data_IF_722323249352
#
_entry.id   IF_722323249352
#
_cell.length_a   1.000
_cell.length_b   1.000
_cell.length_c   1.000
_cell.angle_alpha   90.00
_cell.angle_beta   90.00
_cell.angle_gamma   90.00
#
_symmetry.space_group_name_H-M   'P 1'
#
loop_
_entity.id
_entity.type
_entity.pdbx_description
1 polymer ?
#
# COMPACT_ATOMS: atom_id res chain seq x y z
N UNK A 1 -32.64 -7.69 -44.58
CA UNK A 1 -31.75 -7.04 -46.62
C UNK A 1 -30.66 -7.28 -46.57
N UNK A 2 -29.62 -7.93 -46.88
CA UNK A 2 -28.56 -7.86 -48.40
C UNK A 2 -27.41 -6.69 -48.08
N UNK A 3 -26.17 -7.04 -47.95
CA UNK A 3 -25.41 -8.71 -48.50
C UNK A 3 -23.78 -7.91 -48.16
N UNK A 4 -23.13 -8.98 -47.88
CA UNK A 4 -21.59 -8.94 -48.07
C UNK A 4 -21.18 -8.56 -49.40
N UNK A 5 -19.87 -8.88 -49.77
CA UNK A 5 -18.41 -8.99 -49.40
C UNK A 5 -17.49 -8.27 -50.81
N UNK A 6 -16.51 -7.90 -50.13
CA UNK A 6 -15.17 -8.76 -51.12
C UNK A 6 -13.71 -8.44 -50.41
N UNK A 7 -12.62 -9.05 -50.20
CA UNK A 7 -12.03 -10.15 -50.57
C UNK A 7 -11.20 -9.44 -51.94
N UNK A 8 -9.84 -9.85 -52.07
CA UNK A 8 -8.57 -9.77 -52.80
C UNK A 8 -7.38 -9.76 -51.63
N UNK A 9 -6.52 -10.89 -51.73
CA UNK A 9 -5.50 -11.29 -52.10
C UNK A 9 -4.03 -10.68 -52.67
N UNK A 10 -3.66 -11.29 -52.08
CA UNK A 10 -1.73 -11.39 -52.94
C UNK A 10 -1.24 -10.63 -53.58
N UNK A 11 0.37 -11.08 -53.69
CA UNK A 11 1.23 -11.86 -54.16
C UNK A 11 2.47 -11.93 -53.17
N UNK A 12 3.56 -12.75 -52.98
CA UNK A 12 4.59 -12.82 -52.99
C UNK A 12 5.52 -12.98 -54.07
N UNK A 13 6.70 -12.15 -54.01
CA UNK A 13 8.09 -12.48 -55.15
C UNK A 13 9.11 -12.46 -54.59
N UNK A 14 9.65 -13.73 -53.80
CA UNK A 14 11.24 -14.42 -54.18
C UNK A 14 12.13 -14.06 -55.56
N UNK A 15 13.59 -13.83 -54.78
CA UNK A 15 14.53 -13.91 -55.68
C UNK A 15 15.67 -14.05 -55.41
N UNK A 16 16.04 -15.48 -55.64
CA UNK A 16 17.45 -15.68 -55.28
C UNK A 16 18.41 -15.98 -56.57
N UNK A 17 19.60 -15.35 -56.14
CA UNK A 17 21.09 -15.78 -56.96
C UNK A 17 21.98 -16.07 -56.27
N UNK A 18 22.64 -17.26 -56.50
CA UNK A 18 23.60 -17.91 -56.40
C UNK A 18 24.61 -17.96 -57.16
N UNK A 19 26.04 -18.05 -56.93
CA UNK A 19 26.89 -18.99 -57.82
C UNK A 19 28.08 -18.70 -57.79
N UNK A 20 29.61 -19.30 -57.14
CA UNK A 20 30.23 -19.98 -57.99
C UNK A 20 31.51 -18.51 -58.29
N UNK A 21 33.00 -18.64 -57.98
CA UNK A 21 33.56 -20.12 -57.69
C UNK A 21 35.37 -19.32 -58.07
N UNK A 22 36.15 -20.07 -57.63
CA UNK A 22 37.43 -19.80 -58.43
C UNK A 22 38.99 -19.84 -57.23
N UNK A 23 39.53 -21.01 -57.24
CA UNK A 23 40.20 -21.70 -56.95
C UNK A 23 41.58 -21.12 -57.85
N UNK A 24 42.80 -20.39 -56.60
CA UNK A 24 44.19 -21.05 -57.26
C UNK A 24 45.04 -20.83 -56.21
N UNK A 25 45.97 -22.03 -55.95
CA UNK A 25 46.80 -22.21 -54.91
C UNK A 25 48.21 -20.99 -55.64
N UNK A 26 48.94 -20.59 -54.51
CA UNK A 26 50.77 -20.96 -54.67
C UNK A 26 50.73 -20.01 -53.24
N UNK A 27 51.68 -21.07 -52.59
CA UNK A 27 52.73 -20.82 -51.87
C UNK A 27 54.45 -20.65 -52.14
N UNK A 28 55.35 -20.59 -51.41
CA UNK A 28 55.29 -19.43 -50.61
C UNK A 28 56.99 -18.47 -50.45
N UNK A 29 56.93 -17.57 -49.94
CA UNK A 29 57.79 -16.27 -49.62
C UNK A 29 58.36 -16.43 -47.95
N UNK A 30 59.44 -16.73 -47.77
CA UNK A 30 60.37 -16.40 -46.43
C UNK A 30 60.74 -14.56 -46.23
N UNK A 31 60.42 -14.57 -45.23
CA UNK A 31 61.15 -13.70 -44.79
C UNK A 31 60.73 -12.13 -44.13
N UNK A 32 61.12 -11.76 -42.74
CA UNK A 32 61.41 -11.97 -41.06
C UNK A 32 60.91 -11.42 -40.22
N UNK A 33 60.88 -11.62 -39.10
CA UNK A 33 59.80 -11.26 -38.21
C UNK A 33 60.76 -9.92 -37.76
N UNK A 34 59.03 -9.02 -37.03
CA UNK A 34 59.69 -7.85 -36.55
C UNK A 34 58.74 -7.65 -35.68
N UNK A 35 59.55 -8.55 -34.72
CA UNK A 35 59.07 -7.78 -32.83
C UNK A 35 57.73 -6.90 -32.85
N UNK A 36 56.53 -7.30 -32.78
CA UNK A 36 55.53 -6.14 -32.67
C UNK A 36 55.51 -5.95 -31.10
N UNK A 37 55.77 -4.86 -30.65
CA UNK A 37 55.57 -4.57 -29.14
C UNK A 37 54.77 -4.34 -29.00
N UNK A 38 54.16 -5.23 -27.63
CA UNK A 38 52.86 -5.22 -27.18
C UNK A 38 52.73 -3.95 -26.15
N UNK A 39 52.06 -2.64 -26.46
CA UNK A 39 51.24 -2.15 -25.67
C UNK A 39 50.73 -2.51 -24.36
N UNK A 40 50.89 -2.25 -23.27
CA UNK A 40 49.39 -2.98 -22.38
C UNK A 40 48.36 -2.29 -22.80
N UNK A 41 47.46 -2.97 -22.72
CA UNK A 41 45.86 -3.08 -22.59
C UNK A 41 45.45 -1.99 -21.57
N UNK A 42 45.57 -1.01 -21.36
CA UNK A 42 44.39 -0.42 -20.29
C UNK A 42 43.67 -0.69 -20.19
N UNK A 43 43.64 -1.52 -18.99
CA UNK A 43 42.19 -2.06 -18.45
C UNK A 43 41.38 -1.17 -17.89
N UNK A 44 40.01 -1.14 -18.39
CA UNK A 44 38.57 -0.47 -18.31
C UNK A 44 38.69 0.07 -16.98
N UNK A 45 39.54 1.47 -16.44
CA UNK A 45 39.20 1.85 -15.44
C UNK A 45 37.58 1.84 -14.58
N UNK A 46 37.08 1.27 -13.72
CA UNK A 46 36.16 1.00 -13.06
C UNK A 46 36.30 2.70 -12.09
N UNK A 47 36.18 3.86 -12.80
CA UNK A 47 35.63 4.48 -11.58
C UNK A 47 34.88 4.62 -10.49
N UNK A 48 35.63 4.87 -9.37
CA UNK A 48 34.76 4.97 -8.26
C UNK A 48 33.63 4.99 -7.84
N UNK A 49 32.54 3.91 -7.69
CA UNK A 49 31.15 4.55 -7.33
C UNK A 49 31.32 5.76 -6.15
N UNK A 50 31.36 6.55 -6.46
CA UNK A 50 31.10 7.95 -5.34
C UNK A 50 29.82 6.87 -4.49
N UNK A 51 30.12 7.15 -3.05
CA UNK A 51 28.63 6.83 -2.01
C UNK A 51 27.85 7.70 -2.32
N UNK A 52 26.44 7.35 -2.42
CA UNK A 52 25.71 8.24 -2.83
C UNK A 52 25.53 9.54 -1.48
N UNK A 53 25.16 10.95 -1.80
CA UNK A 53 25.19 12.04 -0.96
C UNK A 53 24.34 11.64 0.23
N UNK A 54 24.52 11.93 1.52
CA UNK A 54 24.31 11.90 2.62
C UNK A 54 22.59 12.78 3.26
N UNK A 55 21.31 12.23 3.05
CA UNK A 55 20.74 12.69 3.69
C UNK A 55 20.01 12.16 4.64
N UNK A 56 19.26 13.74 5.25
CA UNK A 56 18.79 13.29 6.36
C UNK A 56 16.64 13.72 6.04
N UNK A 57 15.87 12.69 6.65
CA UNK A 57 14.51 12.83 5.93
C UNK A 57 13.74 12.55 6.79
N UNK A 58 12.23 13.00 6.85
CA UNK A 58 11.25 12.18 7.83
C UNK A 58 10.05 11.79 7.16
N UNK A 59 9.37 10.97 7.57
CA UNK A 59 8.49 10.16 7.44
C UNK A 59 7.34 10.12 8.41
N UNK A 60 6.31 10.94 7.75
CA UNK A 60 5.10 11.17 8.58
C UNK A 60 4.20 9.64 8.75
N UNK A 61 3.94 9.25 9.67
CA UNK A 61 2.84 7.57 9.77
C UNK A 61 1.92 8.23 10.14
N UNK A 62 0.81 7.50 9.45
CA UNK A 62 -0.49 7.47 9.72
C UNK A 62 -1.32 7.22 11.18
N UNK A 63 -0.65 6.89 11.89
CA UNK A 63 -1.17 6.37 13.03
C UNK A 63 -0.34 6.42 14.07
N UNK A 64 -0.49 5.76 15.34
CA UNK A 64 0.88 5.68 16.25
C UNK A 64 1.44 4.67 15.96
N UNK A 65 2.67 4.15 16.65
CA UNK A 65 3.50 3.58 16.63
C UNK A 65 3.10 1.72 16.72
N UNK A 66 2.98 1.27 15.59
CA UNK A 66 2.48 -0.15 15.73
C UNK A 66 2.72 -1.21 14.40
N UNK A 67 2.36 -2.39 14.65
CA UNK A 67 2.74 -3.13 13.49
C UNK A 67 2.16 -2.92 12.09
N UNK A 68 1.24 -1.89 11.87
CA UNK A 68 1.12 -1.37 10.82
C UNK A 68 2.17 -0.35 9.90
N UNK A 69 3.10 0.06 10.61
CA UNK A 69 4.25 0.37 10.17
C UNK A 69 5.92 -0.06 10.53
N UNK A 70 5.55 -1.83 10.61
CA UNK A 70 6.76 -2.62 10.86
C UNK A 70 7.97 -2.55 10.08
N UNK A 71 7.72 -2.66 8.96
CA UNK A 71 8.50 -2.44 7.97
C UNK A 71 9.82 -1.09 8.09
N UNK A 72 8.90 -0.01 8.37
CA UNK A 72 9.74 1.21 8.52
C UNK A 72 10.59 1.26 9.74
N UNK A 73 10.38 0.94 11.00
CA UNK A 73 10.72 0.29 12.06
C UNK A 73 11.93 -0.60 11.77
N UNK A 74 11.53 -1.82 10.85
CA UNK A 74 12.67 -2.92 10.80
C UNK A 74 13.92 -2.37 9.95
N UNK A 75 13.54 -1.65 8.79
CA UNK A 75 14.38 -0.44 7.87
C UNK A 75 15.11 0.34 9.11
N UNK A 76 15.05 0.56 10.09
CA UNK A 76 15.58 1.57 10.87
C UNK A 76 16.40 0.66 11.61
N UNK A 77 15.93 0.11 12.22
CA UNK A 77 16.42 -1.15 13.39
C UNK A 77 17.74 -1.96 12.75
N UNK A 78 17.34 -2.43 11.34
CA UNK A 78 18.43 -3.17 10.93
C UNK A 78 19.64 -2.48 9.72
N UNK A 79 19.60 -1.34 10.11
CA UNK A 79 19.91 -0.17 9.14
C UNK A 79 20.11 -0.33 7.85
N UNK A 80 19.29 -0.14 6.98
CA UNK A 80 18.89 -0.60 5.66
C UNK A 80 18.66 0.81 5.60
N UNK A 81 18.26 1.64 6.19
CA UNK A 81 18.25 3.13 6.09
C UNK A 81 19.67 3.72 5.86
N UNK A 82 20.59 3.46 6.93
CA UNK A 82 21.82 3.65 6.85
C UNK A 82 22.99 3.54 5.65
N UNK A 83 22.43 1.73 5.22
CA UNK A 83 22.90 1.36 3.83
C UNK A 83 22.62 1.96 2.85
N UNK A 84 21.74 3.48 2.90
CA UNK A 84 21.52 3.42 1.57
C UNK A 84 21.99 5.47 1.96
N UNK A 85 22.77 5.70 2.80
CA UNK A 85 23.19 7.07 3.36
C UNK A 85 21.92 7.46 3.92
N UNK A 86 20.94 7.31 4.64
CA UNK A 86 19.91 8.00 4.95
C UNK A 86 19.46 8.21 6.17
N UNK A 87 19.48 8.91 7.25
CA UNK A 87 19.30 9.37 8.51
C UNK A 87 17.57 9.64 8.27
N UNK A 88 16.28 8.72 8.56
CA UNK A 88 15.53 8.91 8.73
C UNK A 88 14.60 9.11 9.98
N UNK A 89 13.99 10.01 10.39
CA UNK A 89 13.08 10.35 11.49
C UNK A 89 11.50 10.11 11.24
N UNK A 90 11.10 8.92 12.27
CA UNK A 90 9.62 8.16 12.31
C UNK A 90 8.84 9.22 12.67
N UNK A 91 7.83 10.04 12.15
CA UNK A 91 7.44 11.17 13.43
C UNK A 91 5.86 10.02 13.39
N UNK A 92 5.21 10.18 14.47
CA UNK A 92 3.59 9.57 15.20
C UNK A 92 2.78 10.06 14.30
N UNK A 93 1.56 9.81 13.76
CA UNK A 93 0.48 9.48 13.89
C UNK A 93 0.07 9.72 14.84
N UNK A 94 -1.56 10.31 15.20
CA UNK A 94 -2.61 9.64 15.49
C UNK A 94 -3.97 10.50 15.36
N UNK A 95 -4.77 10.67 16.67
CA UNK A 95 -6.14 11.12 16.31
C UNK A 95 -6.62 12.74 15.84
N UNK A 96 -5.59 13.14 16.15
CA UNK A 96 -5.18 14.98 15.63
C UNK A 96 -4.56 14.87 14.83
N UNK A 97 -3.57 13.74 14.05
CA UNK A 97 -3.06 14.34 13.03
C UNK A 97 -3.77 13.89 11.43
N UNK A 98 -3.90 14.86 11.03
CA UNK A 98 -4.27 14.06 9.73
C UNK A 98 -2.98 13.97 8.59
N UNK A 99 -2.50 13.24 8.58
CA UNK A 99 -1.14 13.00 7.40
C UNK A 99 -1.39 13.65 5.83
N UNK A 100 -2.09 13.81 5.50
CA UNK A 100 -2.43 14.04 4.37
C UNK A 100 -2.14 15.16 4.39
N UNK A 101 -2.68 16.22 5.50
CA UNK A 101 -2.67 17.92 5.70
C UNK A 101 -1.15 17.92 5.92
N UNK A 102 -0.83 17.29 7.03
CA UNK A 102 0.59 17.33 7.42
C UNK A 102 2.06 17.48 6.15
N UNK A 103 1.41 16.16 5.58
CA UNK A 103 2.38 15.88 4.37
C UNK A 103 2.53 17.15 3.33
N UNK A 104 1.27 17.45 2.97
CA UNK A 104 0.92 19.10 2.29
C UNK A 104 1.52 19.97 2.40
N UNK A 105 1.93 20.70 3.81
CA UNK A 105 2.26 21.83 4.15
C UNK A 105 3.62 22.32 3.55
N UNK A 106 4.40 23.08 3.02
CA UNK A 106 5.40 23.51 2.45
C UNK A 106 6.48 23.06 3.15
N UNK A 107 6.70 23.32 4.59
CA UNK A 107 7.69 22.53 5.55
C UNK A 107 7.02 21.61 6.34
N UNK A 108 6.30 20.20 5.66
CA UNK A 108 5.74 19.31 6.17
C UNK A 108 7.32 18.15 5.82
N UNK A 109 6.81 16.64 6.92
CA UNK A 109 7.74 15.76 6.01
C UNK A 109 8.08 15.64 4.60
N UNK A 110 8.95 14.67 4.54
CA UNK A 110 9.55 14.60 3.22
C UNK A 110 8.30 13.74 2.90
N UNK A 111 8.22 12.44 3.55
CA UNK A 111 7.43 11.08 3.29
C UNK A 111 6.42 11.61 4.16
N UNK A 112 5.24 10.76 3.58
CA UNK A 112 4.12 10.89 4.43
C UNK A 112 3.30 9.23 4.06
N UNK A 113 2.81 8.74 5.17
CA UNK A 113 1.79 7.23 5.22
C UNK A 113 0.51 8.11 4.54
N UNK A 114 -0.57 7.46 3.98
CA UNK A 114 -1.72 8.46 3.73
C UNK A 114 -2.56 7.27 2.84
N UNK A 115 -4.01 7.13 3.08
CA UNK A 115 -4.61 6.37 2.02
C UNK A 115 -4.80 7.31 0.77
N UNK A 116 -4.58 6.92 -0.13
CA UNK A 116 -4.71 7.09 -1.86
C UNK A 116 -5.97 8.16 -1.72
N UNK A 117 -7.04 7.36 -1.50
CA UNK A 117 -8.61 8.28 -1.61
C UNK A 117 -8.54 10.07 -0.69
N UNK A 118 -7.71 9.85 0.15
CA UNK A 118 -7.88 11.11 1.15
C UNK A 118 -6.51 11.68 0.05
N UNK A 119 -5.87 11.12 -0.52
CA UNK A 119 -4.50 12.02 -0.73
C UNK A 119 -5.12 12.83 -2.12
N UNK A 120 -6.16 11.78 -2.73
CA UNK A 120 -6.79 12.49 -4.15
C UNK A 120 -7.95 13.86 -3.45
N UNK A 121 -8.51 13.67 -2.14
CA UNK A 121 -9.04 14.65 -2.04
C UNK A 121 -8.70 15.84 -1.80
N UNK A 122 -7.56 15.64 -0.87
CA UNK A 122 -7.07 16.69 -0.59
C UNK A 122 -6.39 17.88 -1.55
N UNK A 123 -5.56 16.72 -2.51
CA UNK A 123 -5.12 17.38 -4.36
C UNK A 123 -6.43 18.34 -4.86
N UNK A 124 -7.38 16.89 -4.55
CA UNK A 124 -8.98 18.25 -5.57
C UNK A 124 -9.60 19.62 -4.89
N UNK A 125 -9.68 19.38 -3.18
CA UNK A 125 -9.89 20.51 -2.90
C UNK A 125 -8.91 21.29 -1.92
N UNK A 126 -8.16 21.17 -1.49
CA UNK A 126 -6.73 21.64 -1.17
C UNK A 126 -5.59 21.56 -1.90
N UNK A 127 -5.50 21.93 -2.94
CA UNK A 127 -4.60 22.14 -3.75
C UNK A 127 -2.95 21.21 -3.54
N UNK A 128 -2.96 19.87 -2.75
CA UNK A 128 -2.35 19.46 -2.27
C UNK A 128 -1.29 18.71 -3.77
N UNK A 129 -0.02 18.74 -3.28
CA UNK A 129 0.96 18.30 -4.45
C UNK A 129 1.58 16.67 -4.50
N UNK A 130 1.07 16.27 -3.17
CA UNK A 130 1.55 14.77 -2.71
C UNK A 130 1.23 14.17 -3.97
N UNK A 131 2.49 12.95 -4.46
CA UNK A 131 2.48 11.83 -5.41
C UNK A 131 2.46 10.84 -4.88
N UNK A 132 1.83 10.03 -5.18
CA UNK A 132 2.17 8.22 -4.62
C UNK A 132 3.38 7.66 -5.46
N UNK A 133 4.42 7.44 -4.49
CA UNK A 133 5.64 7.11 -5.09
C UNK A 133 5.77 5.64 -4.63
N UNK A 134 5.10 4.89 -3.91
CA UNK A 134 5.07 3.46 -3.55
C UNK A 134 4.11 2.86 -2.80
N UNK A 135 3.30 1.96 -3.17
CA UNK A 135 1.84 1.48 -2.89
C UNK A 135 2.00 0.25 -2.16
N UNK A 136 2.11 0.72 -0.54
CA UNK A 136 2.84 -0.16 0.04
C UNK A 136 1.96 -1.65 0.27
N UNK A 137 0.34 -1.10 0.61
CA UNK A 137 -0.81 -2.09 0.94
C UNK A 137 -1.32 -2.30 -0.62
N UNK A 138 -1.43 -3.74 -0.36
CA UNK A 138 -1.96 -4.24 -2.29
C UNK A 138 -3.78 -4.61 -1.63
N UNK A 139 -4.04 -4.29 -0.23
CA UNK A 139 -5.32 -4.98 -0.37
C UNK A 139 -6.09 -3.78 0.62
N UNK A 140 -7.24 -3.52 0.97
CA UNK A 140 -7.91 -2.69 1.99
C UNK A 140 -7.73 -3.63 3.44
N UNK A 141 -7.63 -3.06 4.60
CA UNK A 141 -8.13 -3.76 5.66
C UNK A 141 -9.49 -3.50 6.42
N UNK A 142 -10.17 -2.39 5.28
CA UNK A 142 -11.51 -2.09 6.28
C UNK A 142 -12.57 -2.68 6.23
N UNK A 143 -13.23 -3.16 7.09
CA UNK A 143 -14.46 -3.74 8.03
C UNK A 143 -15.50 -3.34 8.31
N UNK A 144 -16.53 -3.39 8.40
CA UNK A 144 -17.46 -3.17 9.07
C UNK A 144 -18.22 -4.26 9.74
N UNK A 145 -17.71 -4.47 11.69
CA UNK A 145 -18.64 -5.53 11.96
C UNK A 145 -19.99 -5.21 12.50
N UNK A 146 -20.77 -6.24 13.04
CA UNK A 146 -21.80 -6.38 13.52
C UNK A 146 -21.84 -7.37 14.48
N UNK A 147 -22.88 -7.68 15.26
CA UNK A 147 -23.03 -8.90 15.99
C UNK A 147 -24.20 -10.02 15.40
N UNK A 148 -23.43 -11.07 15.16
CA UNK A 148 -24.44 -12.18 14.30
C UNK A 148 -25.17 -12.29 15.19
N UNK A 149 -25.96 -12.06 16.07
CA UNK A 149 -27.48 -12.17 16.84
C UNK A 149 -28.16 -11.02 16.33
N UNK A 150 -27.59 -9.66 16.16
CA UNK A 150 -28.49 -9.07 15.59
C UNK A 150 -29.28 -8.75 14.15
N UNK A 151 -29.06 -10.09 13.64
CA UNK A 151 -29.89 -10.57 12.51
C UNK A 151 -29.33 -10.08 11.17
N UNK A 152 -28.24 -8.55 11.33
CA UNK A 152 -27.99 -8.24 10.37
C UNK A 152 -26.93 -8.46 9.34
N UNK A 153 -27.02 -8.94 8.39
CA UNK A 153 -26.29 -10.13 7.31
C UNK A 153 -24.99 -9.18 6.22
N UNK A 154 -25.36 -7.74 5.99
CA UNK A 154 -24.89 -7.52 4.90
C UNK A 154 -25.09 -5.86 4.94
N UNK A 155 -24.22 -4.72 4.20
CA UNK A 155 -24.29 -4.07 4.27
C UNK A 155 -26.10 -3.23 4.47
N UNK A 156 -26.36 -3.88 3.07
CA UNK A 156 -28.15 -3.25 2.85
C UNK A 156 -29.23 -3.52 3.76
N UNK A 157 -28.62 -4.03 5.11
CA UNK A 157 -29.61 -4.40 6.41
C UNK A 157 -28.98 -3.41 7.44
N UNK A 158 -28.32 -1.99 7.27
CA UNK A 158 -28.09 -0.70 7.62
C UNK A 158 -28.62 0.57 7.50
N UNK A 159 -29.85 0.19 6.81
CA UNK A 159 -31.01 1.31 6.85
C UNK A 159 -31.41 1.61 8.23
N UNK A 160 -31.68 2.64 9.06
CA UNK A 160 -32.45 3.07 10.19
C UNK A 160 -31.34 2.32 11.13
N UNK A 161 -30.27 1.68 11.13
CA UNK A 161 -29.03 2.06 12.13
C UNK A 161 -28.27 2.76 12.33
N UNK A 162 -27.57 2.92 13.72
CA UNK A 162 -26.47 3.28 13.86
C UNK A 162 -25.17 3.11 13.48
N UNK A 163 -24.40 3.23 12.84
CA UNK A 163 -23.25 2.76 12.11
C UNK A 163 -21.72 3.58 12.22
N UNK A 164 -20.95 2.96 13.17
CA UNK A 164 -20.26 3.38 14.06
C UNK A 164 -18.53 3.97 12.50
N UNK A 165 -18.22 5.00 12.64
CA UNK A 165 -17.34 5.32 11.74
C UNK A 165 -16.08 6.24 12.22
N UNK A 166 -15.32 6.54 11.44
CA UNK A 166 -13.63 7.94 11.76
C UNK A 166 -14.52 8.66 10.91
N UNK A 167 -13.85 9.57 11.01
CA UNK A 167 -13.93 11.02 9.45
C UNK A 167 -12.42 10.76 9.70
N UNK A 168 -12.23 12.26 8.33
CA UNK A 168 -10.87 12.40 7.62
C UNK A 168 -11.28 11.36 6.86
N UNK A 169 -11.77 10.79 6.40
CA UNK A 169 -11.53 9.84 5.05
C UNK A 169 -11.55 8.35 5.71
N UNK A 170 -11.61 8.15 6.75
CA UNK A 170 -11.71 6.84 7.21
C UNK A 170 -12.45 6.29 7.07
N UNK A 171 -14.04 6.83 6.78
CA UNK A 171 -15.30 6.47 6.07
C UNK A 171 -15.48 5.97 4.89
N UNK A 172 -14.67 6.32 4.13
CA UNK A 172 -14.92 6.39 2.83
C UNK A 172 -15.39 5.06 2.10
N UNK A 173 -15.00 4.11 2.59
CA UNK A 173 -15.21 2.74 2.14
C UNK A 173 -16.90 2.43 2.69
N UNK A 174 -16.90 2.65 3.89
CA UNK A 174 -18.26 2.51 4.70
C UNK A 174 -19.40 2.78 4.10
N UNK A 175 -19.32 4.24 3.33
CA UNK A 175 -19.83 5.44 2.76
C UNK A 175 -20.40 5.16 1.40
N UNK A 176 -19.31 4.60 0.63
CA UNK A 176 -19.47 3.75 -0.62
C UNK A 176 -20.11 2.79 -0.59
N UNK A 177 -19.81 1.78 0.30
CA UNK A 177 -20.58 0.73 0.34
C UNK A 177 -21.84 0.83 0.64
N UNK A 178 -22.49 1.82 1.72
CA UNK A 178 -23.94 2.09 1.83
C UNK A 178 -24.51 2.60 0.40
N UNK A 179 -23.83 3.74 0.28
CA UNK A 179 -24.07 4.58 -1.42
C UNK A 179 -24.84 3.52 -2.41
N UNK A 180 -24.07 1.80 -2.44
CA UNK A 180 -24.29 1.20 -3.31
C UNK A 180 -25.46 0.31 -3.12
N UNK A 181 -26.32 0.52 -1.93
CA UNK A 181 -27.77 0.05 -1.21
C UNK A 181 -28.36 1.34 -1.11
N UNK A 182 -28.08 2.54 -1.89
CA UNK A 182 -28.86 3.30 -1.53
C UNK A 182 -29.37 4.43 -0.10
N UNK A 183 -28.42 4.35 0.43
CA UNK A 183 -28.35 4.92 2.10
C UNK A 183 -27.28 6.00 1.91
N UNK A 184 -27.91 7.12 2.48
CA UNK A 184 -26.89 8.30 2.89
C UNK A 184 -26.81 8.85 4.25
N UNK A 185 -25.63 8.60 4.97
CA UNK A 185 -25.71 9.53 6.70
C UNK A 185 -26.94 10.90 6.65
N UNK A 186 -27.82 10.74 7.94
CA UNK A 186 -28.47 11.67 8.09
C UNK A 186 -29.77 11.37 8.59
N UNK A 187 -29.75 10.41 9.40
CA UNK A 187 -31.00 9.70 9.93
C UNK A 187 -31.18 10.63 11.58
N UNK A 188 -30.24 11.06 12.17
CA UNK A 188 -29.98 11.99 13.33
C UNK A 188 -30.72 13.26 13.29
N UNK A 189 -31.06 14.15 11.83
CA UNK A 189 -31.61 15.03 11.75
C UNK A 189 -33.53 14.95 10.96
N UNK A 190 -33.97 13.59 11.45
CA UNK A 190 -35.33 13.82 11.53
C UNK A 190 -35.43 12.63 9.78
N UNK A 191 -34.06 12.17 9.41
CA UNK A 191 -34.12 11.65 8.22
C UNK A 191 -34.89 10.21 8.18
N UNK A 192 -35.30 10.19 7.25
CA UNK A 192 -35.88 8.56 6.19
C UNK A 192 -34.89 7.18 6.75
N UNK A 193 -35.35 6.41 7.99
CA UNK A 193 -35.06 5.49 8.33
C UNK A 193 -35.31 4.15 7.26
N UNK A 194 -35.57 4.03 5.79
CA UNK A 194 -35.46 3.25 4.86
C UNK A 194 -34.42 3.70 3.88
N UNK A 195 -33.95 4.40 3.84
CA UNK A 195 -33.11 5.16 2.81
C UNK A 195 -31.79 5.55 3.63
N UNK A 196 -32.06 6.01 5.14
CA UNK A 196 -30.64 6.48 5.99
C UNK A 196 -30.09 5.90 6.61
N UNK A 197 -28.58 6.11 7.28
CA UNK A 197 -28.36 5.53 8.60
C UNK A 197 -27.92 6.47 9.30
N UNK A 198 -27.93 6.49 10.49
CA UNK A 198 -27.30 6.92 11.30
C UNK A 198 -25.42 6.82 11.69
N UNK A 199 -24.78 7.90 10.96
CA UNK A 199 -23.49 8.21 11.29
C UNK A 199 -23.16 8.84 12.62
N UNK A 200 -22.38 7.92 13.60
CA UNK A 200 -21.70 8.04 14.62
C UNK A 200 -19.88 8.08 14.63
N UNK A 201 -19.81 8.83 14.79
CA UNK A 201 -18.19 8.91 15.36
C UNK A 201 -17.65 8.19 16.22
N UNK A 202 -17.17 6.77 16.28
CA UNK A 202 -17.05 6.07 17.06
C UNK A 202 -15.25 6.61 17.19
N UNK A 203 -15.19 6.10 18.52
CA UNK A 203 -13.45 6.71 19.34
C UNK A 203 -12.63 5.21 18.73
N UNK A 204 -11.53 5.53 18.67
CA UNK A 204 -10.20 4.36 18.32
C UNK A 204 -10.32 3.12 19.09
N UNK A 205 -11.33 3.00 19.84
CA UNK A 205 -11.72 1.30 20.57
C UNK A 205 -12.95 1.03 19.92
N UNK A 206 -12.88 -0.13 20.61
CA UNK A 206 -14.38 -0.83 20.24
C UNK A 206 -15.36 -0.75 21.43
N UNK A 207 -15.47 0.40 22.17
CA UNK A 207 -16.11 0.55 24.24
C UNK A 207 -17.51 0.48 23.24
N UNK A 208 -17.90 1.46 21.98
CA UNK A 208 -19.30 2.15 22.01
C UNK A 208 -19.87 0.85 21.00
N UNK A 209 -19.28 -0.36 20.58
CA UNK A 209 -19.63 -1.85 19.61
C UNK A 209 -20.19 -2.62 20.95
N UNK A 210 -19.20 -3.13 21.81
CA UNK A 210 -19.02 -3.99 22.65
C UNK A 210 -20.27 -3.51 23.71
N UNK A 211 -21.10 -2.13 24.24
CA UNK A 211 -21.46 -1.99 24.85
C UNK A 211 -23.12 -1.72 23.88
N UNK A 212 -23.16 -2.09 22.97
CA UNK A 212 -24.27 -2.34 21.79
C UNK A 212 -24.89 -0.90 21.66
N UNK A 213 -23.81 0.58 22.11
CA UNK A 213 -24.56 1.77 21.63
C UNK A 213 -24.40 1.87 20.23
N UNK A 214 -23.93 1.25 19.56
CA UNK A 214 -24.00 0.85 18.02
C UNK A 214 -24.27 -0.15 17.27
N UNK A 215 -25.00 -0.20 16.00
CA UNK A 215 -25.25 -1.76 15.27
C UNK A 215 -23.98 -2.01 14.65
N UNK A 216 -23.06 -1.10 13.90
CA UNK A 216 -22.10 -1.29 12.74
C UNK A 216 -21.26 -0.84 13.32
N UNK A 217 -20.01 -1.22 13.62
CA UNK A 217 -18.78 -0.42 13.35
C UNK A 217 -17.75 -0.63 12.53
N UNK A 218 -17.01 0.65 11.99
CA UNK A 218 -15.69 0.59 11.45
C UNK A 218 -14.57 -0.26 12.12
N UNK A 219 -13.82 -1.28 11.30
CA UNK A 219 -12.76 -1.88 11.99
C UNK A 219 -12.19 -2.01 11.20
N UNK A 220 -10.71 -2.17 11.27
CA UNK A 220 -9.31 -2.51 10.49
C UNK A 220 -9.20 -3.88 10.80
N UNK A 221 -9.36 -4.89 10.71
CA UNK A 221 -8.83 -6.51 10.14
C UNK A 221 -7.64 -6.88 10.96
N UNK A 222 -6.95 -5.89 11.07
CA UNK A 222 -5.59 -5.95 11.87
C UNK A 222 -6.05 -5.40 12.79
N UNK A 223 -6.74 -4.52 13.68
CA UNK A 223 -6.38 -3.46 14.60
C UNK A 223 -7.89 -3.27 15.51
N UNK A 224 -9.08 -3.25 15.10
CA UNK A 224 -9.96 -3.30 15.82
C UNK A 224 -10.66 -4.14 15.52
N UNK A 225 -10.84 -4.72 15.06
CA UNK A 225 -11.35 -6.19 15.02
C UNK A 225 -10.91 -7.64 15.73
N UNK A 226 -9.46 -7.48 15.86
CA UNK A 226 -8.74 -7.92 17.10
C UNK A 226 -9.19 -7.69 18.39
N UNK A 227 -9.45 -6.07 18.30
CA UNK A 227 -9.69 -5.49 19.72
C UNK A 227 -11.05 -6.65 20.47
N UNK A 228 -12.06 -6.91 18.92
CA UNK A 228 -13.60 -7.30 19.99
C UNK A 228 -12.96 -8.63 19.98
N UNK A 229 -12.57 -9.08 19.69
CA UNK A 229 -11.95 -10.94 19.86
C UNK A 229 -10.83 -11.28 20.84
N UNK A 230 -10.27 -9.95 21.31
CA UNK A 230 -9.45 -9.73 22.80
C UNK A 230 -10.23 -9.29 23.62
N UNK A 231 -11.74 -9.08 23.69
CA UNK A 231 -12.49 -8.72 24.61
C UNK A 231 -13.02 -10.03 25.48
N UNK A 232 -13.39 -9.78 26.57
CA UNK A 232 -14.34 -10.79 27.33
C UNK A 232 -15.59 -10.55 27.22
N UNK A 233 -16.27 -11.97 26.61
CA UNK A 233 -17.76 -12.01 26.35
C UNK A 233 -18.14 -11.87 28.09
N UNK A 234 -18.73 -11.10 28.33
CA UNK A 234 -19.29 -11.11 30.05
C UNK A 234 -20.54 -11.82 30.36
N UNK A 235 -21.19 -12.56 29.39
CA UNK A 235 -22.12 -13.54 29.80
C UNK A 235 -21.64 -15.14 29.56
N UNK A 236 -20.36 -15.07 29.13
CA UNK A 236 -19.72 -16.67 28.84
C UNK A 236 -18.55 -16.99 29.61
N UNK A 237 -17.76 -15.54 29.74
CA UNK A 237 -16.57 -15.50 30.42
C UNK A 237 -15.28 -15.79 29.54
N UNK A 238 -15.20 -15.94 28.51
CA UNK A 238 -14.64 -16.67 27.41
C UNK A 238 -14.23 -15.12 26.37
N UNK A 239 -13.31 -15.08 26.16
CA UNK A 239 -13.42 -14.01 24.67
C UNK A 239 -14.15 -13.95 23.52
N UNK A 240 -14.46 -12.77 22.62
CA UNK A 240 -15.78 -13.20 21.67
C UNK A 240 -15.04 -14.14 20.69
N UNK A 241 -15.78 -14.99 19.73
CA UNK A 241 -15.40 -15.64 18.85
C UNK A 241 -15.61 -14.84 17.14
N UNK A 242 -14.67 -15.48 16.20
CA UNK A 242 -15.61 -15.27 15.18
C UNK A 242 -16.84 -15.38 14.61
N UNK A 243 -17.60 -16.14 15.19
CA UNK A 243 -19.05 -16.16 15.03
C UNK A 243 -19.90 -15.71 15.73
N UNK A 244 -19.68 -15.08 17.02
CA UNK A 244 -20.21 -14.33 17.68
C UNK A 244 -20.51 -12.89 16.57
N UNK A 245 -19.70 -12.32 15.64
CA UNK A 245 -19.72 -11.54 14.53
C UNK A 245 -20.36 -11.46 13.11
N UNK A 246 -20.75 -10.75 12.72
CA UNK A 246 -20.92 -10.60 11.19
C UNK A 246 -20.15 -9.41 10.85
N UNK A 247 -19.49 -10.20 9.60
CA UNK A 247 -18.52 -9.04 8.98
C UNK A 247 -18.80 -8.79 7.84
N UNK A 248 -19.08 -7.43 7.45
CA UNK A 248 -18.43 -7.05 6.08
C UNK A 248 -17.36 -6.47 5.66
N UNK A 249 -16.75 -7.21 4.75
CA UNK A 249 -15.57 -7.17 3.99
C UNK A 249 -15.63 -6.31 2.42
N UNK A 250 -14.97 -4.81 3.29
CA UNK A 250 -15.28 -3.81 2.02
C UNK A 250 -14.71 -4.56 0.33
N UNK A 251 -13.76 -5.36 0.40
CA UNK A 251 -12.72 -5.82 -0.45
C UNK A 251 -14.10 -6.61 -1.53
N UNK A 252 -14.82 -7.43 -0.74
CA UNK A 252 -15.81 -8.71 -1.36
C UNK A 252 -16.50 -7.80 -2.18
N UNK A 253 -17.51 -6.15 -1.32
CA UNK A 253 -18.53 -5.38 -1.70
C UNK A 253 -18.15 -4.59 -2.81
N UNK A 254 -16.23 -4.73 -3.69
CA UNK A 254 -16.18 -3.85 -4.39
C UNK A 254 -15.89 -2.45 -3.94
N UNK A 255 -15.95 -2.16 -3.08
CA UNK A 255 -15.87 -0.43 -3.00
C UNK A 255 -14.29 -0.06 -2.26
N UNK A 256 -13.78 -1.31 -1.75
CA UNK A 256 -12.27 -1.46 -0.86
C UNK A 256 -11.38 0.09 -2.27
N UNK A 257 -10.62 0.58 -1.49
CA UNK A 257 -9.64 1.25 -1.84
C UNK A 257 -8.60 1.30 -1.87
N UNK A 258 -7.23 1.71 -2.19
CA UNK A 258 -6.00 1.98 -1.84
C UNK A 258 -6.01 2.46 -1.04
N UNK A 259 -5.08 1.43 0.03
CA UNK A 259 -4.93 2.29 1.41
C UNK A 259 -3.18 2.30 1.79
N UNK A 260 -2.40 2.55 3.10
CA UNK A 260 -1.01 2.75 2.78
C UNK A 260 -0.04 2.57 1.83
N UNK A 261 0.15 3.76 1.63
CA UNK A 261 0.84 4.06 0.83
C UNK A 261 2.05 5.41 0.74
N UNK A 262 3.55 5.20 0.16
CA UNK A 262 4.48 6.33 0.44
C UNK A 262 3.82 7.51 -0.42
N UNK A 263 3.83 8.59 0.10
CA UNK A 263 3.49 9.60 -0.66
C UNK A 263 4.48 10.74 -0.06
N UNK A 264 4.85 11.72 -1.26
CA UNK A 264 5.87 12.84 -1.38
C UNK A 264 5.49 14.22 -1.87
N UNK A 265 6.11 15.19 -1.94
CA UNK A 265 5.40 16.53 -2.84
C UNK A 265 5.79 16.40 -3.78
N UNK A 266 5.54 16.93 -5.24
CA UNK A 266 5.81 17.00 -6.56
C UNK A 266 6.73 18.39 -6.41
N UNK A 267 6.75 19.27 -5.57
CA UNK A 267 7.53 20.48 -5.85
C UNK A 267 9.08 19.85 -5.04
N UNK A 268 8.49 18.73 -4.21
CA UNK A 268 10.28 18.48 -3.09
C UNK A 268 10.38 17.45 -4.53
N UNK A 269 10.49 16.58 -4.60
CA UNK A 269 10.98 15.89 -5.49
C UNK A 269 11.43 16.48 -7.20
N UNK A 270 11.32 17.51 -7.25
CA UNK A 270 11.68 18.40 -8.20
C UNK A 270 12.89 18.98 -8.46
N UNK A 271 13.28 18.89 -6.43
CA UNK A 271 14.36 20.28 -6.28
C UNK A 271 15.58 19.20 -5.89
N UNK A 272 16.78 19.37 -6.80
CA UNK A 272 18.22 18.86 -6.00
C UNK A 272 18.11 17.58 -6.60
N UNK A 273 18.93 16.43 -5.21
CA UNK A 273 18.59 15.29 -5.45
C UNK A 273 17.75 14.77 -4.98
N UNK A 274 16.51 15.33 -4.69
CA UNK A 274 15.58 14.69 -3.49
C UNK A 274 15.10 13.18 -4.40
N UNK A 275 14.61 13.19 -5.76
CA UNK A 275 14.11 12.06 -6.13
C UNK A 275 15.01 10.80 -6.11
N UNK A 276 16.80 10.85 -6.05
CA UNK A 276 17.40 9.82 -5.58
C UNK A 276 17.23 9.41 -4.04
N UNK A 277 16.96 10.56 -3.26
CA UNK A 277 16.53 10.57 -2.14
C UNK A 277 15.49 9.78 -1.86
N UNK A 278 14.41 9.87 -2.82
CA UNK A 278 12.93 8.72 -2.43
C UNK A 278 13.62 7.97 -2.99
N UNK A 279 14.15 7.33 -4.18
CA UNK A 279 14.36 5.92 -4.69
C UNK A 279 15.34 4.86 -3.58
N UNK A 280 15.91 5.95 -2.99
CA UNK A 280 16.76 5.11 -1.55
C UNK A 280 15.68 5.24 -0.45
N UNK A 281 15.46 5.76 -0.38
CA UNK A 281 13.86 5.94 1.06
C UNK A 281 12.91 4.53 0.69
N UNK A 282 12.38 4.64 -0.81
CA UNK A 282 11.44 3.70 -0.90
C UNK A 282 12.09 2.19 -0.78
N UNK A 283 13.92 2.00 -1.21
CA UNK A 283 14.06 0.78 -1.72
C UNK A 283 14.46 0.29 -0.27
N UNK A 284 15.19 1.00 0.59
CA UNK A 284 15.37 0.87 2.18
C UNK A 284 14.12 0.48 3.12
N UNK A 285 12.84 0.95 2.65
CA UNK A 285 11.60 0.89 3.14
C UNK A 285 10.72 -0.72 2.20
N UNK A 286 10.98 -0.75 1.71
CA UNK A 286 10.79 -2.15 0.56
C UNK A 286 11.40 -3.22 1.83
N UNK A 287 12.85 -2.91 1.94
CA UNK A 287 13.65 -4.08 2.53
C UNK A 287 13.43 -4.29 4.10
N UNK A 288 13.20 -3.26 4.58
CA UNK A 288 12.04 -3.82 6.27
C UNK A 288 10.76 -4.03 6.12
N UNK A 289 10.19 -3.95 4.85
CA UNK A 289 8.57 -5.02 4.61
C UNK A 289 8.90 -5.93 4.60
N UNK A 290 9.67 -6.56 3.44
CA UNK A 290 10.55 -7.86 3.41
C UNK A 290 10.80 -8.65 4.34
N UNK A 291 11.98 -8.15 5.15
CA UNK A 291 12.27 -8.46 6.82
C UNK A 291 10.71 -8.68 7.67
N UNK A 292 10.20 -8.33 7.75
CA UNK A 292 8.99 -8.28 8.56
C UNK A 292 8.25 -9.39 7.93
N UNK A 293 7.99 -9.87 6.56
CA UNK A 293 7.36 -10.95 5.95
C UNK A 293 7.99 -12.08 6.80
N UNK A 294 9.52 -12.45 6.62
CA UNK A 294 10.27 -13.90 6.44
C UNK A 294 10.30 -13.62 8.24
N UNK A 295 10.69 -12.93 9.15
CA UNK A 295 10.75 -12.79 10.54
C UNK A 295 9.80 -11.64 11.53
N UNK A 296 8.37 -12.01 11.08
CA UNK A 296 7.36 -11.52 11.72
C UNK A 296 7.33 -11.39 13.47
N UNK A 297 8.25 -11.96 14.21
CA UNK A 297 8.07 -12.30 15.32
C UNK A 297 9.31 -10.82 15.82
N UNK A 298 9.99 -10.85 15.38
CA UNK A 298 11.85 -9.51 15.03
C UNK A 298 10.65 -8.67 14.97
N UNK A 299 9.83 -8.11 14.03
CA UNK A 299 9.05 -6.65 13.50
C UNK A 299 8.07 -6.58 14.99
N UNK A 300 7.59 -7.46 15.38
CA UNK A 300 6.70 -7.11 17.06
C UNK A 300 7.59 -6.94 17.90
N UNK A 301 8.78 -7.45 17.91
CA UNK A 301 9.74 -6.88 19.12
C UNK A 301 9.86 -5.34 18.91
N UNK A 302 10.69 -4.91 17.65
CA UNK A 302 10.96 -3.95 17.26
C UNK A 302 9.86 -2.72 17.23
N UNK A 303 8.40 -2.85 16.97
CA UNK A 303 7.39 -2.24 17.65
C UNK A 303 7.26 -1.90 18.95
N UNK A 304 7.17 -3.21 19.78
CA UNK A 304 6.81 -3.40 21.00
C UNK A 304 7.97 -1.73 21.77
N UNK A 305 9.43 -2.33 20.93
CA UNK A 305 10.17 -1.36 21.86
C UNK A 305 10.54 0.10 21.03
N UNK A 306 9.64 0.44 20.00
CA UNK A 306 8.94 1.56 19.39
C UNK A 306 8.27 2.46 20.10
N UNK A 307 7.35 1.64 21.55
CA UNK A 307 6.86 2.62 22.03
C UNK A 307 4.97 2.13 22.04
N UNK A 308 4.25 1.39 21.32
CA UNK A 308 3.04 0.66 21.04
C UNK A 308 2.46 0.60 21.91
N UNK A 309 0.91 1.30 22.11
CA UNK A 309 -0.03 1.39 23.06
C UNK A 309 -0.43 -0.02 23.39
N UNK A 310 -0.77 -0.83 22.43
CA UNK A 310 -0.98 -2.48 22.38
C UNK A 310 -0.43 -3.65 22.97
N UNK A 311 -0.39 -4.87 23.46
CA UNK A 311 0.14 -5.38 23.76
C UNK A 311 0.60 -6.23 22.65
N UNK A 312 2.15 -7.14 23.03
CA UNK A 312 2.23 -8.12 22.12
C UNK A 312 1.62 -8.94 21.42
N UNK A 313 0.47 -9.67 22.20
CA UNK A 313 -0.57 -10.32 21.38
C UNK A 313 -1.02 -9.33 20.55
N UNK A 314 -1.47 -8.76 20.47
CA UNK A 314 -2.32 -7.84 19.53
C UNK A 314 -1.31 -6.95 18.44
N UNK A 315 0.22 -6.57 18.62
CA UNK A 315 0.66 -6.44 17.90
C UNK A 315 1.27 -7.67 16.91
N UNK A 316 1.39 -9.20 17.71
CA UNK A 316 1.30 -10.09 16.65
C UNK A 316 0.19 -10.45 15.68
N UNK A 317 -1.09 -10.56 16.02
CA UNK A 317 -2.37 -10.40 15.18
C UNK A 317 -1.79 -9.62 13.66
N UNK A 318 -2.00 -8.19 14.44
CA UNK A 318 -1.57 -6.93 13.63
C UNK A 318 -0.66 -7.52 12.26
N UNK A 319 0.93 -7.92 13.00
CA UNK A 319 1.72 -7.82 11.98
C UNK A 319 1.11 -9.18 10.79
N UNK A 320 0.42 -10.32 11.31
CA UNK A 320 0.05 -11.68 10.60
C UNK A 320 -0.87 -10.68 9.72
N UNK A 321 -1.81 -9.94 10.35
CA UNK A 321 -3.02 -9.32 9.42
C UNK A 321 -2.48 -8.49 8.01
N UNK A 322 -1.63 -7.24 8.50
CA UNK A 322 -0.68 -6.71 7.79
C UNK A 322 -0.08 -7.79 6.73
N UNK A 323 0.93 -8.26 7.01
CA UNK A 323 1.51 -9.20 5.69
C UNK A 323 0.40 -9.88 4.88
N UNK A 324 -0.31 -10.20 5.30
CA UNK A 324 -1.05 -10.63 4.18
C UNK A 324 -2.56 -9.05 3.39
N UNK A 325 -2.04 -7.96 3.91
CA UNK A 325 -2.58 -7.28 2.93
C UNK A 325 -1.66 -6.59 1.96
N UNK A 326 0.04 -7.03 2.41
CA UNK A 326 1.08 -6.71 1.25
C UNK A 326 1.18 -8.05 0.63
N UNK A 327 0.73 -9.04 0.86
CA UNK A 327 1.49 -10.14 0.15
C UNK A 327 0.26 -11.37 0.15
N UNK A 328 0.42 -12.10 -0.76
CA UNK A 328 1.13 -11.95 -2.40
C UNK A 328 0.69 -10.95 -3.02
N UNK A 329 1.16 -9.88 -3.58
CA UNK A 329 1.43 -9.21 -4.59
C UNK A 329 1.64 -9.51 -5.94
N UNK A 330 0.65 -9.80 -6.90
CA UNK A 330 1.45 -10.17 -8.63
C UNK A 330 2.43 -9.31 -9.01
N UNK A 331 2.21 -7.60 -8.52
CA UNK A 331 3.14 -6.99 -9.36
C UNK A 331 4.34 -6.50 -8.49
N UNK A 332 4.50 -7.05 -7.37
CA UNK A 332 5.20 -6.73 -5.82
C UNK A 332 5.18 -5.74 -4.84
N UNK A 333 5.55 -5.96 -3.97
CA UNK A 333 5.97 -4.51 -3.27
C UNK A 333 6.32 -3.23 -3.66
N UNK A 334 5.32 -2.23 -3.32
CA UNK A 334 5.45 -0.96 -3.99
C UNK A 334 4.77 -0.35 -5.50
N UNK A 335 4.92 -1.56 -5.95
CA UNK A 335 4.25 -1.56 -7.43
C UNK A 335 2.46 -0.92 -7.40
N UNK A 336 1.95 0.19 -7.78
CA UNK A 336 0.87 0.02 -7.47
C UNK A 336 -0.08 -0.85 -8.53
N UNK A 337 -1.67 -1.62 -8.36
CA UNK A 337 -1.78 -2.18 -9.07
C UNK A 337 -3.37 -1.13 -9.89
N UNK A 338 -2.67 -1.10 -11.45
CA UNK A 338 -3.47 -0.02 -12.05
C UNK A 338 -5.51 -0.71 -11.84
N UNK A 339 -5.43 -1.51 -11.57
CA UNK A 339 -7.20 -2.63 -11.59
C UNK A 339 -7.66 -1.38 -10.52
N UNK A 340 -6.82 -1.82 -9.22
CA UNK A 340 -7.02 -0.97 -8.06
C UNK A 340 -6.74 -0.08 -7.63
N UNK A 341 -6.25 1.16 -8.52
CA UNK A 341 -5.78 2.01 -8.97
C UNK A 341 -7.79 2.69 -9.50
N UNK A 342 -7.68 2.47 -10.86
CA UNK A 342 -9.31 2.38 -11.55
C UNK A 342 -9.97 2.41 -10.36
N UNK A 343 -10.38 1.34 -9.72
CA UNK A 343 -11.36 0.38 -9.01
C UNK A 343 -11.34 1.98 -7.90
N UNK A 344 -10.24 2.33 -7.12
CA UNK A 344 -9.96 3.54 -5.87
C UNK A 344 -10.87 5.15 -6.62
N UNK A 345 -10.12 4.80 -7.76
CA UNK A 345 -10.75 6.59 -8.72
C UNK A 345 -12.53 6.47 -8.91
N UNK A 346 -12.83 5.33 -9.40
CA UNK A 346 -14.27 4.98 -9.64
C UNK A 346 -15.10 5.21 -8.14
N UNK A 347 -14.36 4.90 -7.29
CA UNK A 347 -15.25 4.26 -6.02
C UNK A 347 -14.98 6.02 -5.55
N UNK A 348 -14.34 6.52 -5.74
CA UNK A 348 -14.11 7.78 -5.27
C UNK A 348 -15.37 8.93 -5.37
N UNK A 349 -15.15 9.11 -6.55
CA UNK A 349 -15.75 9.46 -7.75
C UNK A 349 -17.29 9.01 -7.32
N UNK A 350 -17.97 7.84 -7.56
CA UNK A 350 -19.13 7.11 -6.93
C UNK A 350 -19.44 7.33 -5.79
N UNK A 351 -18.94 7.85 -4.52
CA UNK A 351 -19.23 7.94 -3.66
C UNK A 351 -19.05 9.93 -3.28
N UNK A 352 -18.50 10.49 -4.36
CA UNK A 352 -18.15 12.02 -4.68
C UNK A 352 -17.39 12.48 -3.43
N UNK A 353 -16.49 12.23 -3.13
CA UNK A 353 -14.90 12.12 -2.44
C UNK A 353 -14.28 12.54 -3.78
N UNK A 354 -14.16 12.99 -4.69
CA UNK A 354 -14.21 13.65 -5.45
C UNK A 354 -14.71 13.60 -7.15
N UNK A 355 -14.57 14.99 -7.65
CA UNK A 355 -15.31 14.93 -8.90
C UNK A 355 -15.16 14.92 -10.19
N UNK A 356 -13.47 15.07 -10.18
CA UNK A 356 -12.81 14.44 -11.20
C UNK A 356 -11.93 13.62 -11.57
N UNK A 357 -11.56 12.96 -12.36
CA UNK A 357 -10.26 12.26 -12.53
C UNK A 357 -9.38 12.60 -12.11
N UNK A 358 -8.12 12.11 -11.42
CA UNK A 358 -6.76 12.85 -11.18
C UNK A 358 -5.95 12.89 -12.27
N UNK A 359 -5.07 13.92 -12.17
CA UNK A 359 -4.06 13.55 -13.17
C UNK A 359 -3.26 12.73 -13.17
N UNK A 360 -2.54 12.53 -14.29
CA UNK A 360 -1.33 11.34 -14.26
C UNK A 360 -0.36 11.29 -13.50
N UNK A 361 0.12 12.97 -12.86
CA UNK A 361 0.89 12.90 -11.84
C UNK A 361 0.76 12.72 -10.27
N UNK A 362 -0.28 12.06 -10.30
CA UNK A 362 -1.13 11.62 -8.53
C UNK A 362 -0.15 10.55 -8.73
N UNK A 363 0.15 9.75 -9.23
CA UNK A 363 1.22 8.93 -8.75
C UNK A 363 2.38 8.67 -9.08
N UNK A 364 3.37 8.40 -9.75
CA UNK A 364 4.77 8.05 -9.87
C UNK A 364 5.62 6.66 -9.94
N UNK A 365 5.24 5.60 -10.61
CA UNK A 365 6.03 4.31 -10.73
C UNK A 365 7.10 4.71 -10.77
N UNK A 366 7.82 5.31 -11.22
CA UNK A 366 9.57 5.32 -11.79
C UNK A 366 10.40 5.23 -10.66
N UNK A 367 10.24 6.14 -9.56
CA UNK A 367 10.91 6.01 -7.69
C UNK A 367 10.69 4.45 -7.27
N UNK A 368 9.19 4.02 -7.39
CA UNK A 368 9.25 2.46 -6.92
C UNK A 368 10.23 1.33 -7.82
N UNK A 369 10.00 1.52 -9.27
CA UNK A 369 10.52 0.74 -9.66
C UNK A 369 12.09 0.94 -10.39
N UNK A 370 12.58 2.18 -10.00
CA UNK A 370 13.70 2.27 -9.80
C UNK A 370 14.56 1.39 -8.56
N UNK A 371 13.75 2.08 -7.49
CA UNK A 371 14.04 0.92 -6.13
C UNK A 371 14.48 -0.29 -5.73
N UNK A 372 13.39 -1.00 -6.92
CA UNK A 372 13.27 -2.61 -6.99
C UNK A 372 14.43 -3.01 -7.78
N UNK A 373 14.74 -2.22 -8.47
CA UNK A 373 15.33 -2.41 -9.50
C UNK A 373 16.85 -3.40 -8.91
N UNK A 374 17.01 -2.39 -8.01
CA UNK A 374 18.43 -3.04 -7.15
C UNK A 374 17.71 -3.94 -5.95
N UNK A 375 16.58 -4.94 -5.86
CA UNK A 375 16.14 -5.61 -5.08
C UNK A 375 15.66 -6.65 -5.97
N UNK A 376 16.06 -7.05 -7.46
CA UNK A 376 15.72 -8.33 -7.98
C UNK A 376 15.73 -9.39 -7.29
N UNK A 377 16.91 -9.81 -6.92
CA UNK A 377 17.40 -11.07 -5.97
C UNK A 377 15.63 -11.23 -5.05
N UNK A 378 15.70 -10.54 -4.31
CA UNK A 378 14.41 -10.40 -3.59
C UNK A 378 13.04 -10.57 -3.89
N UNK A 379 12.16 -12.11 -2.97
CA UNK A 379 10.92 -12.19 -3.16
C UNK A 379 9.99 -11.10 -3.34
N UNK A 380 10.18 -10.26 -4.18
CA UNK A 380 9.16 -8.59 -3.98
C UNK A 380 7.80 -9.06 -4.17
N UNK A 381 7.39 -10.38 -4.47
CA UNK A 381 5.95 -10.87 -4.72
C UNK A 381 5.60 -11.52 -3.39
N UNK A 382 6.36 -11.86 -3.18
CA UNK A 382 5.70 -12.56 -1.92
C UNK A 382 5.30 -14.19 -2.36
N UNK A 383 6.18 -14.67 -3.48
CA UNK A 383 5.70 -16.04 -3.79
C UNK A 383 5.82 -16.76 -2.79
N UNK A 384 4.30 -17.82 -2.72
CA UNK A 384 4.75 -19.25 -1.44
C UNK A 384 4.71 -18.15 0.01
N UNK A 385 3.98 -16.90 0.24
CA UNK A 385 3.61 -16.86 1.25
C UNK A 385 2.03 -16.81 1.32
N UNK A 386 2.01 -17.59 2.92
CA UNK A 386 0.51 -18.11 3.51
C UNK A 386 0.24 -17.08 4.84
N UNK A 387 -0.30 -16.53 4.98
CA UNK A 387 -0.86 -15.93 6.03
C UNK A 387 -0.89 -16.78 7.53
N UNK A 388 -0.36 -16.65 8.23
CA UNK A 388 -0.78 -17.69 9.83
C UNK A 388 -1.74 -17.62 10.59
N UNK A 389 -2.09 -18.19 11.55
CA UNK A 389 -3.04 -18.32 12.42
C UNK A 389 -2.26 -17.78 13.65
N UNK A 390 -3.27 -16.72 13.93
CA UNK A 390 -2.87 -16.55 15.63
C UNK A 390 -3.94 -16.58 16.75
N UNK A 391 -3.55 -17.04 17.42
CA UNK A 391 -5.30 -16.85 18.48
C UNK A 391 -5.11 -15.62 19.27
N UNK A 392 -5.96 -15.02 19.52
CA UNK A 392 -6.58 -13.93 20.16
C UNK A 392 -6.25 -14.33 21.66
N UNK A 393 -5.33 -13.16 22.07
CA UNK A 393 -4.87 -12.78 24.00
C UNK A 393 -6.10 -12.13 24.77
N UNK A 394 -6.10 -12.43 25.76
CA UNK A 394 -6.70 -11.37 26.73
C UNK A 394 -6.58 -9.78 26.38
N UNK A 395 -6.94 -9.25 26.38
CA UNK A 395 -6.70 -7.14 26.07
C UNK A 395 -5.43 -7.18 25.24
N UNK A 396 -5.24 -8.44 24.00
CA UNK A 396 -3.91 -8.06 23.23
C UNK A 396 -2.75 -8.61 24.21
N UNK A 397 -2.69 -8.64 25.45
CA UNK A 397 -0.99 -9.00 26.06
C UNK A 397 -0.14 -10.32 25.51
#
# INVERSE_FOLDING_TARGET
MRIRPILALMTAASLIFAACGGTTSQAPSTAPSQAASSEPSSAPSTAPSTAPEAATVRLQLQWVPQAQFAGYFAAQAEGYYADENLTVELLDGGPTIIPQQVGSAPDGPEFTISWVPKVLEARETGGSDLVDIAQMFARSGTLSVMWADSGLTGPCDLAGKKVGVWDFGNEFEVTAGLGKCGYSPGLENNGDPTSQYQKVIQAFDMVAFLNRDIDAAEAMIYNEYAQVLEATNPTTGNLYQPEDLTVINWNSQRVAMLQDAIFARASWLAEGNNRDVAVRFVRASIRGWIYCRDNPGECVNTVLAAGTALGAGHQTWQMNEINALIWPNQYGIGILDPVFWQQTVRVSKGAGIITTNPPSAAYDQSIVQEATAGLADQNLKGDGFVKGTVTPTPGGE
#
